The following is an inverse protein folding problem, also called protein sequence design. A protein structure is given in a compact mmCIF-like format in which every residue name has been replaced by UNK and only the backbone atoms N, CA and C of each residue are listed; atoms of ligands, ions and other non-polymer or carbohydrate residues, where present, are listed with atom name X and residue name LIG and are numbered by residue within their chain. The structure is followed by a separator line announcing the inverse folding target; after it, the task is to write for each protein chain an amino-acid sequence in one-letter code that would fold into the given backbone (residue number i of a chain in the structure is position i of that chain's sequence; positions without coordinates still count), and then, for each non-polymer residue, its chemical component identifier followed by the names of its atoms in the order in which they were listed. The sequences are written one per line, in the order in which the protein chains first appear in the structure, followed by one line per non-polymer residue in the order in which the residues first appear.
data_IF_559732802484
#
_entry.id   IF_559732802484
#
_cell.length_a   1.000
_cell.length_b   1.000
_cell.length_c   1.000
_cell.angle_alpha   90.00
_cell.angle_beta   90.00
_cell.angle_gamma   90.00
#
_symmetry.space_group_name_H-M   'P 1'
#
loop_
_entity.id
_entity.type
_entity.pdbx_description
1 polymer ?
#
# COMPACT_ATOMS: atom_id res chain seq x y z
N UNK A 1 27.59 -49.44 32.44
CA UNK A 1 27.11 -48.33 32.48
C UNK A 1 26.49 -47.16 31.36
N UNK A 2 26.24 -47.61 30.49
CA UNK A 2 25.70 -46.24 28.91
C UNK A 2 24.61 -46.78 28.66
N UNK A 3 23.41 -47.40 29.22
CA UNK A 3 22.34 -47.51 28.72
C UNK A 3 21.22 -46.87 29.22
N UNK A 4 21.42 -46.34 30.85
CA UNK A 4 20.85 -45.20 31.40
C UNK A 4 20.64 -43.13 30.89
N UNK A 5 21.55 -42.83 30.39
CA UNK A 5 21.56 -41.52 29.43
C UNK A 5 20.49 -41.51 27.99
N UNK A 6 20.39 -42.07 27.49
CA UNK A 6 19.67 -42.65 25.95
C UNK A 6 18.58 -41.89 26.32
N UNK A 7 17.35 -42.60 27.49
CA UNK A 7 16.10 -42.37 28.10
C UNK A 7 15.81 -40.97 28.22
N UNK A 8 16.57 -40.30 29.17
CA UNK A 8 16.42 -38.57 29.60
C UNK A 8 16.19 -37.61 28.52
N UNK A 9 16.82 -37.80 27.11
CA UNK A 9 17.18 -36.96 26.11
C UNK A 9 15.72 -37.14 25.74
N UNK A 10 15.05 -38.28 25.27
CA UNK A 10 14.08 -38.08 24.86
C UNK A 10 12.53 -38.01 25.39
N UNK A 11 12.82 -37.81 26.64
CA UNK A 11 11.26 -37.44 27.24
C UNK A 11 11.82 -35.90 27.09
N UNK A 12 12.67 -35.26 27.30
CA UNK A 12 12.86 -34.26 26.97
C UNK A 12 12.36 -33.19 25.77
N UNK A 13 12.55 -34.44 24.54
CA UNK A 13 12.05 -33.63 23.38
C UNK A 13 10.60 -33.65 23.18
N UNK A 14 9.68 -34.27 23.70
CA UNK A 14 8.38 -34.26 23.55
C UNK A 14 7.79 -33.61 24.54
N UNK A 15 8.60 -33.06 25.96
CA UNK A 15 7.66 -32.30 26.49
C UNK A 15 7.66 -30.63 25.94
N UNK A 16 8.22 -30.14 24.36
CA UNK A 16 8.59 -28.97 24.18
C UNK A 16 7.36 -28.74 22.74
N UNK A 17 6.77 -29.99 22.20
CA UNK A 17 5.59 -29.28 21.95
C UNK A 17 4.50 -29.58 22.13
N UNK A 18 4.46 -29.50 23.25
CA UNK A 18 2.95 -29.02 24.30
C UNK A 18 2.39 -27.91 24.48
N UNK A 19 3.31 -26.74 24.19
CA UNK A 19 3.14 -25.50 25.13
C UNK A 19 3.01 -24.34 23.89
N UNK A 20 2.23 -24.58 22.89
CA UNK A 20 1.51 -23.15 22.95
C UNK A 20 0.23 -23.22 21.44
N UNK A 21 -0.83 -23.62 21.76
CA UNK A 21 -2.17 -23.88 22.03
C UNK A 21 -2.49 -22.41 22.66
N UNK A 22 -2.23 -21.65 22.74
CA UNK A 22 -2.87 -20.22 23.53
C UNK A 22 -4.17 -20.19 22.27
N UNK A 23 -5.37 -20.15 23.21
CA UNK A 23 -6.81 -19.56 22.10
C UNK A 23 -6.19 -18.76 21.39
N UNK A 24 -6.57 -19.25 20.20
CA UNK A 24 -6.32 -18.28 18.87
C UNK A 24 -8.29 -18.19 19.14
N UNK A 25 -8.35 -16.53 19.18
CA UNK A 25 -9.69 -16.80 18.98
C UNK A 25 -10.18 -16.83 17.48
N UNK A 26 -10.96 -17.95 17.25
CA UNK A 26 -11.32 -18.41 15.74
C UNK A 26 -12.03 -16.64 14.97
N UNK A 27 -11.30 -16.18 14.01
CA UNK A 27 -11.72 -15.19 13.63
C UNK A 27 -13.16 -15.20 13.17
N UNK A 28 -13.55 -14.55 13.47
CA UNK A 28 -15.07 -14.51 13.20
C UNK A 28 -14.83 -14.01 11.71
N UNK A 29 -15.78 -14.37 10.79
CA UNK A 29 -16.50 -14.27 8.92
C UNK A 29 -17.39 -12.62 8.89
N UNK A 30 -17.37 -12.09 10.00
CA UNK A 30 -18.65 -11.39 10.30
C UNK A 30 -17.47 -9.73 10.64
N UNK A 31 -16.32 -9.56 10.12
CA UNK A 31 -15.95 -8.80 10.98
C UNK A 31 -16.17 -7.66 9.00
N UNK A 32 -16.12 -6.75 9.20
CA UNK A 32 -15.80 -5.57 7.93
C UNK A 32 -14.50 -5.54 7.54
N UNK A 33 -14.62 -6.23 6.25
CA UNK A 33 -12.79 -6.13 5.64
C UNK A 33 -13.23 -5.03 4.38
N UNK A 34 -11.87 -4.36 4.25
CA UNK A 34 -11.75 -3.76 3.28
C UNK A 34 -10.35 -3.73 2.75
N UNK A 35 -10.64 -3.17 1.04
CA UNK A 35 -9.80 -3.35 -0.03
C UNK A 35 -8.87 -2.37 0.02
N UNK A 36 -7.49 -2.13 -0.05
CA UNK A 36 -6.56 -1.32 -0.62
C UNK A 36 -5.73 -1.85 -1.76
N UNK A 37 -5.07 -1.18 -2.32
CA UNK A 37 -4.26 -0.94 -3.61
C UNK A 37 -3.39 -0.23 -4.02
N UNK A 38 -1.98 -0.09 -3.79
CA UNK A 38 -1.14 0.71 -4.63
C UNK A 38 -0.36 0.15 -5.90
N UNK A 39 -0.10 0.83 -6.95
CA UNK A 39 -0.77 2.30 -7.18
C UNK A 39 -2.50 1.90 -7.26
N UNK A 40 -3.48 2.90 -6.64
CA UNK A 40 -5.02 2.44 -6.78
C UNK A 40 -5.13 2.11 -8.10
N UNK A 41 -6.04 0.98 -8.26
CA UNK A 41 -6.43 0.25 -9.55
C UNK A 41 -8.05 0.82 -9.28
N UNK A 42 -8.52 1.50 -10.36
CA UNK A 42 -10.23 1.83 -11.09
C UNK A 42 -10.62 1.19 -11.37
N UNK A 43 -9.94 0.24 -12.42
CA UNK A 43 -10.48 -0.81 -13.08
C UNK A 43 -10.35 -2.01 -12.67
N UNK A 44 -9.36 -2.72 -11.23
CA UNK A 44 -8.68 -3.82 -11.30
C UNK A 44 -9.13 -4.26 -9.85
N UNK A 45 -10.35 -3.57 -9.25
CA UNK A 45 -11.02 -3.92 -7.92
C UNK A 45 -12.32 -4.51 -8.13
N UNK A 46 -13.25 -4.36 -9.61
CA UNK A 46 -14.53 -5.40 -9.61
C UNK A 46 -15.05 -6.23 -8.59
N UNK A 47 -13.92 -7.40 -8.79
CA UNK A 47 -14.20 -8.62 -7.94
C UNK A 47 -14.02 -7.95 -6.75
N UNK A 48 -13.12 -7.51 -6.17
CA UNK A 48 -12.99 -7.00 -4.76
C UNK A 48 -14.16 -6.22 -4.28
N UNK A 49 -15.06 -5.24 -5.44
CA UNK A 49 -16.12 -5.12 -4.81
C UNK A 49 -17.40 -5.46 -4.72
N UNK A 50 -17.15 -7.66 -4.29
CA UNK A 50 -18.31 -7.85 -4.04
C UNK A 50 -17.82 -8.24 -2.68
N UNK A 51 -18.43 -7.94 -1.46
CA UNK A 51 -18.50 -8.60 -0.09
C UNK A 51 -18.25 -9.76 -0.04
N UNK A 52 -18.74 -11.10 -0.31
CA UNK A 52 -18.38 -12.60 -0.66
C UNK A 52 -17.03 -12.86 -1.04
N UNK A 53 -16.51 -12.03 -2.11
CA UNK A 53 -15.29 -12.51 -2.39
C UNK A 53 -14.16 -12.22 -1.35
N UNK A 54 -14.33 -11.15 -0.78
CA UNK A 54 -13.45 -10.34 0.39
C UNK A 54 -13.55 -11.80 1.63
N UNK A 55 -14.75 -11.64 1.67
CA UNK A 55 -15.64 -13.18 2.57
C UNK A 55 -14.83 -14.49 2.57
N UNK A 56 -14.86 -14.49 1.39
CA UNK A 56 -13.53 -16.15 0.70
C UNK A 56 -12.10 -16.01 0.79
N UNK A 57 -11.66 -14.70 0.69
CA UNK A 57 -10.27 -14.32 1.07
C UNK A 57 -10.29 -14.46 2.22
N UNK A 58 -10.85 -14.52 3.40
CA UNK A 58 -10.38 -13.98 4.49
C UNK A 58 -10.88 -15.61 5.36
N UNK A 59 -12.10 -16.14 5.02
CA UNK A 59 -12.12 -17.52 4.90
C UNK A 59 -10.54 -18.73 4.56
N UNK A 60 -10.05 -18.52 3.38
CA UNK A 60 -9.05 -19.03 2.98
C UNK A 60 -7.65 -18.72 3.43
N UNK A 61 -7.72 -17.48 4.33
CA UNK A 61 -6.49 -16.88 4.94
C UNK A 61 -6.85 -17.72 6.30
N UNK A 62 -8.02 -17.99 7.18
CA UNK A 62 -8.53 -18.68 7.94
C UNK A 62 -8.09 -20.15 8.35
N UNK A 63 -7.45 -20.85 6.80
CA UNK A 63 -7.53 -22.32 6.48
C UNK A 63 -8.68 -22.60 6.67
N UNK A 64 -9.58 -22.29 6.04
CA UNK A 64 -11.01 -22.79 5.71
C UNK A 64 -11.10 -22.95 3.93
N UNK A 65 -12.24 -24.60 3.98
CA UNK A 65 -12.44 -24.44 2.73
C UNK A 65 -13.69 -23.89 1.90
N UNK A 66 -14.48 -23.88 0.74
CA UNK A 66 -15.38 -23.40 0.51
C UNK A 66 -16.49 -23.93 1.07
N UNK A 67 -17.08 -25.11 1.51
CA UNK A 67 -18.17 -25.57 2.42
C UNK A 67 -17.86 -24.81 3.53
N UNK A 68 -17.01 -24.98 4.24
CA UNK A 68 -17.12 -24.42 5.40
C UNK A 68 -17.60 -22.94 5.46
N UNK A 69 -16.84 -22.25 4.64
CA UNK A 69 -17.14 -20.68 4.30
C UNK A 69 -18.37 -20.41 4.08
N UNK A 70 -19.00 -20.86 2.86
CA UNK A 70 -20.58 -20.96 2.98
C UNK A 70 -21.78 -21.74 3.88
N UNK A 71 -21.09 -22.34 4.92
CA UNK A 71 -22.00 -22.39 5.56
C UNK A 71 -21.81 -21.43 6.85
N UNK A 72 -20.66 -21.36 6.84
CA UNK A 72 -20.53 -19.83 8.17
C UNK A 72 -21.39 -18.13 7.89
N UNK A 73 -20.90 -18.21 5.83
CA UNK A 73 -21.39 -16.77 5.35
C UNK A 73 -23.06 -17.09 5.56
N UNK A 74 -23.61 -18.40 5.33
CA UNK A 74 -24.97 -18.62 4.76
C UNK A 74 -25.13 -18.12 3.03
N UNK A 75 -24.25 -18.14 2.38
CA UNK A 75 -24.28 -18.18 1.21
C UNK A 75 -24.06 -19.59 0.43
N UNK A 76 -25.01 -19.68 -1.06
CA UNK A 76 -24.70 -20.46 -1.56
C UNK A 76 -23.31 -20.58 -2.49
N UNK A 77 -22.85 -22.14 -1.81
CA UNK A 77 -21.61 -22.84 -2.33
C UNK A 77 -20.72 -22.76 -3.85
N UNK A 78 -22.24 -23.04 -4.63
CA UNK A 78 -21.97 -22.44 -6.30
C UNK A 78 -21.70 -21.49 -6.59
N UNK A 79 -22.15 -19.98 -5.58
CA UNK A 79 -21.66 -19.03 -5.94
C UNK A 79 -20.74 -18.46 -5.17
N UNK A 80 -19.91 -19.42 -4.30
CA UNK A 80 -18.90 -18.84 -4.09
C UNK A 80 -17.59 -19.49 -4.69
N UNK A 81 -18.11 -20.87 -5.44
CA UNK A 81 -16.94 -21.36 -6.66
C UNK A 81 -16.67 -19.95 -7.47
N UNK A 82 -17.63 -19.87 -8.24
CA UNK A 82 -17.66 -18.75 -9.47
C UNK A 82 -16.51 -18.02 -8.78
N UNK A 83 -17.22 -17.08 -7.36
CA UNK A 83 -16.58 -16.06 -7.31
C UNK A 83 -15.39 -16.39 -6.82
N UNK A 84 -14.63 -17.58 -6.32
CA UNK A 84 -12.90 -18.35 -6.80
C UNK A 84 -12.88 -18.24 -7.21
N UNK A 85 -13.20 -18.59 -8.62
CA UNK A 85 -12.73 -18.64 -10.38
C UNK A 85 -12.55 -17.41 -10.53
N UNK A 86 -13.62 -16.29 -10.18
CA UNK A 86 -12.87 -14.44 -10.79
C UNK A 86 -12.00 -14.36 -9.84
N UNK A 87 -11.23 -14.44 -8.61
CA UNK A 87 -10.32 -14.15 -8.15
C UNK A 87 -9.38 -14.50 -8.22
N UNK A 88 -8.82 -16.12 -8.48
CA UNK A 88 -7.67 -16.60 -9.56
C UNK A 88 -7.67 -16.29 -10.72
N UNK A 89 -8.33 -16.05 -11.63
CA UNK A 89 -8.38 -14.91 -12.95
C UNK A 89 -7.88 -13.79 -12.67
N UNK A 90 -8.46 -13.24 -11.54
CA UNK A 90 -7.74 -12.08 -11.19
C UNK A 90 -6.52 -11.85 -10.73
N UNK A 91 -5.73 -13.09 -9.83
CA UNK A 91 -4.74 -13.05 -9.29
C UNK A 91 -5.03 -12.76 -7.58
N UNK A 92 -6.16 -12.98 -7.43
CA UNK A 92 -6.11 -12.57 -5.72
C UNK A 92 -6.27 -13.75 -4.82
N UNK A 93 -6.43 -15.12 -5.89
CA UNK A 93 -6.52 -16.28 -4.93
C UNK A 93 -5.54 -17.76 -5.99
N UNK A 94 -5.18 -18.23 -5.25
CA UNK A 94 -4.64 -19.73 -6.31
C UNK A 94 -5.09 -20.50 -4.70
N UNK A 95 -5.19 -21.74 -6.07
CA UNK A 95 -5.23 -23.54 -5.80
C UNK A 95 -3.11 -23.70 -5.21
N UNK A 96 -3.61 -24.00 -4.08
CA UNK A 96 -1.92 -24.77 -3.82
C UNK A 96 -1.26 -25.75 -3.73
N UNK A 97 -2.35 -26.36 -3.46
CA UNK A 97 -2.19 -27.91 -3.32
C UNK A 97 -3.67 -28.61 -3.28
N UNK A 98 -4.54 -29.59 -3.67
CA UNK A 98 -5.48 -29.96 -3.63
C UNK A 98 -6.47 -29.96 -2.53
N UNK A 99 -5.92 -29.54 -1.53
CA UNK A 99 -6.87 -29.52 -0.20
C UNK A 99 -6.51 -28.08 0.13
N UNK A 100 -5.95 -27.17 -0.71
CA UNK A 100 -6.06 -25.31 0.36
C UNK A 100 -6.34 -24.40 -1.00
N UNK A 101 -7.01 -24.05 -0.71
CA UNK A 101 -7.21 -22.60 -1.30
C UNK A 101 -6.56 -21.11 -0.37
N UNK A 102 -5.83 -20.20 -1.08
CA UNK A 102 -4.59 -19.57 -0.36
C UNK A 102 -5.16 -17.88 -0.99
N UNK A 103 -5.17 -16.89 -0.40
CA UNK A 103 -5.33 -15.62 -0.83
C UNK A 103 -3.94 -15.23 -1.39
N UNK A 104 -3.63 -14.38 -2.39
CA UNK A 104 -2.77 -14.14 -2.98
C UNK A 104 -2.29 -12.35 -2.44
N UNK A 105 -2.97 -12.10 -1.43
CA UNK A 105 -2.67 -10.80 -1.26
C UNK A 105 -2.98 -10.90 0.50
N UNK A 106 -1.97 -9.73 1.51
CA UNK A 106 -2.06 -9.80 3.19
C UNK A 106 -4.15 -9.86 3.49
N UNK A 107 -4.22 -10.35 4.59
CA UNK A 107 -4.90 -9.76 5.11
C UNK A 107 -4.78 -9.14 6.84
N UNK A 108 -4.99 -7.75 6.87
CA UNK A 108 -4.54 -7.35 7.84
C UNK A 108 -5.74 -7.58 9.26
N UNK A 109 -5.14 -7.63 10.19
CA UNK A 109 -6.09 -8.34 11.30
C UNK A 109 -5.99 -6.75 12.66
N UNK A 110 -6.71 -6.66 13.29
CA UNK A 110 -6.85 -5.25 13.87
C UNK A 110 -5.69 -5.67 15.44
N UNK A 111 -5.68 -7.48 15.66
CA UNK A 111 -4.77 -7.40 16.64
C UNK A 111 -3.25 -7.79 15.92
N UNK A 112 -3.29 -7.57 14.60
CA UNK A 112 -1.42 -7.42 13.77
C UNK A 112 -1.49 -5.59 13.63
N UNK A 113 -2.22 -5.02 13.31
CA UNK A 113 -2.08 -3.62 13.12
C UNK A 113 -1.85 -3.30 15.26
N UNK A 114 -2.48 -3.02 16.14
CA UNK A 114 -2.05 -3.30 17.36
C UNK A 114 -0.63 -3.92 17.80
N UNK A 115 -0.37 -4.54 17.40
CA UNK A 115 1.05 -5.43 17.42
C UNK A 115 2.10 -4.85 16.90
N UNK A 116 1.93 -3.88 15.51
CA UNK A 116 2.74 -2.84 14.95
C UNK A 116 2.93 -1.42 15.10
N UNK A 117 1.60 -1.07 15.73
CA UNK A 117 1.41 0.47 15.69
C UNK A 117 2.76 1.48 16.53
N UNK A 118 3.28 0.71 17.54
CA UNK A 118 4.59 1.16 18.02
C UNK A 118 6.05 1.60 17.08
N UNK A 119 5.80 0.47 16.52
CA UNK A 119 7.02 0.27 15.28
C UNK A 119 6.18 1.47 14.32
N UNK A 120 5.03 1.26 13.65
CA UNK A 120 5.01 2.51 12.90
C UNK A 120 4.89 3.97 13.00
N UNK A 121 4.64 4.37 14.13
CA UNK A 121 4.49 5.89 15.06
C UNK A 121 6.30 5.82 14.84
N UNK A 122 6.89 4.99 15.27
CA UNK A 122 8.36 5.52 15.31
C UNK A 122 8.91 5.74 14.04
N UNK A 123 8.47 5.03 12.58
CA UNK A 123 8.92 4.78 11.59
C UNK A 123 8.33 6.12 10.77
N UNK A 124 6.75 6.76 11.05
CA UNK A 124 6.42 8.05 10.93
C UNK A 124 6.83 9.07 11.45
N UNK A 125 7.46 8.91 12.37
CA UNK A 125 8.11 10.63 13.25
C UNK A 125 9.90 10.42 12.42
N UNK A 126 10.10 9.60 12.53
CA UNK A 126 11.66 9.12 11.85
C UNK A 126 11.72 10.07 10.10
N UNK A 127 10.55 9.27 8.86
CA UNK A 127 10.41 9.71 8.21
C UNK A 127 9.71 11.28 8.05
N UNK A 128 9.04 11.48 9.26
CA UNK A 128 8.25 12.72 9.07
C UNK A 128 9.60 13.64 9.65
N UNK A 129 10.53 13.72 10.23
CA UNK A 129 12.29 14.54 10.58
C UNK A 129 13.05 14.15 9.35
N UNK A 130 13.03 13.31 8.72
CA UNK A 130 14.07 13.42 7.49
C UNK A 130 13.09 14.46 6.79
N UNK A 131 12.27 14.46 6.27
CA UNK A 131 11.51 15.32 5.18
C UNK A 131 11.84 16.63 6.07
N UNK A 132 11.72 16.96 6.82
CA UNK A 132 11.74 18.73 7.80
C UNK A 132 13.04 18.90 8.22
N UNK A 133 13.96 18.23 7.86
CA UNK A 133 15.73 18.64 8.22
C UNK A 133 16.03 18.60 6.97
N UNK A 134 15.47 18.21 5.78
CA UNK A 134 16.04 18.84 4.24
C UNK A 134 14.11 19.57 3.69
N UNK A 135 13.82 20.43 4.84
CA UNK A 135 13.05 21.36 3.71
C UNK A 135 13.69 22.38 3.17
N UNK A 136 14.59 23.03 3.58
CA UNK A 136 14.60 23.95 2.55
C UNK A 136 15.38 23.36 1.25
N UNK A 137 15.68 22.15 1.14
CA UNK A 137 15.91 21.55 -0.23
C UNK A 137 14.61 21.28 -0.89
N UNK A 138 13.75 21.11 -0.42
CA UNK A 138 12.67 20.61 -0.87
C UNK A 138 11.92 21.87 -1.55
N UNK A 139 12.23 23.21 -0.41
CA UNK A 139 11.67 24.81 -0.64
C UNK A 139 12.57 24.89 -2.67
N UNK A 140 13.91 24.60 -2.21
CA UNK A 140 14.79 25.13 -3.02
C UNK A 140 14.31 24.46 -4.74
N UNK A 141 14.30 22.88 -4.54
CA UNK A 141 13.83 21.31 -5.31
C UNK A 141 12.88 22.31 -6.12
N UNK A 142 11.49 22.86 -5.67
CA UNK A 142 10.39 23.16 -5.89
C UNK A 142 10.03 24.81 -6.53
N UNK A 143 11.26 25.52 -6.38
CA UNK A 143 10.98 27.04 -7.18
C UNK A 143 10.58 27.03 -8.38
N UNK A 144 11.25 26.11 -9.55
CA UNK A 144 10.16 25.74 -11.37
C UNK A 144 9.70 25.35 -11.43
N UNK A 145 8.89 24.75 -10.42
CA UNK A 145 7.27 24.73 -10.37
C UNK A 145 6.67 25.80 -9.67
N UNK A 146 6.56 26.10 -8.73
CA UNK A 146 6.20 28.00 -8.14
C UNK A 146 6.47 28.79 -8.94
N UNK A 147 6.95 28.58 -9.88
CA UNK A 147 7.65 29.96 -11.00
C UNK A 147 6.80 29.54 -12.01
N UNK A 148 6.11 28.96 -12.81
CA UNK A 148 5.41 28.19 -13.69
C UNK A 148 3.91 28.13 -13.26
N UNK A 149 3.97 28.03 -11.86
CA UNK A 149 2.47 27.67 -10.68
C UNK A 149 1.83 29.47 -9.98
N UNK A 150 2.29 30.14 -10.65
CA UNK A 150 1.73 31.42 -9.81
C UNK A 150 0.88 31.59 -8.87
N UNK A 151 -0.51 31.18 -9.28
CA UNK A 151 -1.63 31.29 -8.97
C UNK A 151 -2.17 30.18 -7.91
N UNK A 152 -0.97 28.77 -7.92
CA UNK A 152 -1.22 27.72 -6.42
C UNK A 152 -0.57 28.61 -5.81
N UNK A 153 -1.38 28.73 -4.18
CA UNK A 153 -1.13 28.58 -2.94
C UNK A 153 0.17 27.79 -2.74
N UNK A 154 1.49 28.23 -2.31
CA UNK A 154 2.89 27.83 -1.54
C UNK A 154 2.58 26.57 -1.47
N UNK A 155 1.54 26.15 0.00
CA UNK A 155 1.91 24.81 0.49
C UNK A 155 0.55 24.01 0.32
N UNK A 156 -0.45 24.27 -0.94
CA UNK A 156 -0.93 23.24 -1.88
C UNK A 156 0.07 22.77 -2.87
N UNK A 157 0.62 23.65 -3.48
CA UNK A 157 2.24 22.97 -4.15
C UNK A 157 2.88 22.07 -3.89
N UNK A 158 3.72 22.26 -2.34
CA UNK A 158 3.87 21.62 -1.36
C UNK A 158 3.27 20.33 -0.95
N UNK A 159 2.02 20.33 -1.16
CA UNK A 159 1.18 18.84 -0.99
C UNK A 159 1.41 18.18 -2.52
N UNK A 160 0.99 18.84 -3.63
CA UNK A 160 1.20 18.22 -4.76
C UNK A 160 2.60 17.76 -5.10
N UNK A 161 3.50 18.22 -4.25
CA UNK A 161 4.86 17.68 -4.92
C UNK A 161 5.70 16.68 -3.69
N UNK A 162 5.29 16.99 -2.60
CA UNK A 162 5.73 15.99 -1.11
C UNK A 162 5.28 15.06 -1.50
N UNK A 163 3.57 14.71 -1.29
CA UNK A 163 2.55 13.80 -1.05
C UNK A 163 2.58 13.24 -2.69
N UNK A 164 2.62 13.95 -3.61
CA UNK A 164 2.02 13.10 -4.62
C UNK A 164 3.31 12.77 -5.38
N UNK A 165 4.62 13.73 -5.39
CA UNK A 165 5.78 13.39 -5.75
C UNK A 165 6.19 12.57 -5.52
N UNK A 166 7.01 13.00 -4.17
CA UNK A 166 7.72 12.89 -3.57
C UNK A 166 7.80 11.35 -2.71
N UNK A 167 6.27 11.26 -1.93
CA UNK A 167 6.00 9.79 -1.01
C UNK A 167 5.37 9.01 -1.85
N UNK A 168 4.56 9.46 -3.05
CA UNK A 168 3.44 8.13 -3.56
C UNK A 168 4.39 8.07 -4.71
N UNK A 169 5.26 9.11 -5.36
CA UNK A 169 5.37 9.09 -7.23
C UNK A 169 6.68 8.76 -7.04
N UNK A 170 7.79 9.20 -6.35
CA UNK A 170 9.26 9.37 -6.42
C UNK A 170 9.65 7.85 -5.60
N UNK A 171 9.21 7.53 -4.38
CA UNK A 171 9.72 6.36 -3.53
C UNK A 171 9.15 5.76 -4.04
N UNK A 172 7.76 5.19 -4.69
CA UNK A 172 7.43 3.67 -5.40
C UNK A 172 8.95 3.71 -6.35
N UNK A 173 8.43 4.77 -7.24
CA UNK A 173 9.83 4.61 -8.39
C UNK A 173 11.07 4.14 -7.74
N UNK A 174 11.26 4.94 -6.78
CA UNK A 174 12.79 4.24 -6.06
C UNK A 174 13.18 3.01 -5.22
N UNK A 175 11.81 2.32 -4.85
CA UNK A 175 11.74 0.79 -4.31
C UNK A 175 11.87 -0.44 -5.67
N UNK A 176 11.08 0.15 -6.70
CA UNK A 176 11.05 -0.81 -7.82
C UNK A 176 12.78 -1.01 -8.82
N UNK A 177 13.21 0.41 -9.06
CA UNK A 177 14.35 0.33 -9.68
C UNK A 177 15.47 -0.38 -8.45
N UNK A 178 15.21 -0.30 -7.16
CA UNK A 178 16.44 -0.80 -6.35
C UNK A 178 15.95 -2.36 -6.13
N UNK A 179 14.82 -2.75 -6.00
CA UNK A 179 14.25 -3.69 -5.30
C UNK A 179 14.86 -4.50 -4.58
N UNK A 180 15.33 -4.01 -3.20
CA UNK A 180 15.75 -4.17 -2.15
C UNK A 180 14.50 -4.35 -1.39
N UNK A 181 13.15 -3.50 -1.25
CA UNK A 181 12.25 -3.66 -0.49
C UNK A 181 10.91 -4.13 -1.40
N UNK A 182 10.98 -4.11 -2.13
CA UNK A 182 9.99 -4.42 -3.06
C UNK A 182 10.01 -5.25 -4.36
N UNK A 183 9.69 -6.29 -4.60
CA UNK A 183 9.50 -6.77 -6.49
C UNK A 183 8.50 -5.75 -7.12
N UNK A 184 8.28 -5.63 -8.37
CA UNK A 184 7.57 -5.37 -9.39
C UNK A 184 6.15 -6.23 -8.82
N UNK A 185 5.04 -5.60 -8.97
CA UNK A 185 3.43 -6.35 -8.13
C UNK A 185 3.18 -7.26 -9.58
N UNK A 186 2.29 -7.69 -9.34
CA UNK A 186 1.85 -9.53 -10.27
C UNK A 186 0.64 -8.29 -11.05
N UNK A 187 0.41 -8.69 -12.49
CA UNK A 187 -0.47 -8.16 -13.31
C UNK A 187 -1.77 -8.68 -12.21
N UNK A 188 -2.82 -8.06 -12.13
CA UNK A 188 -4.21 -8.60 -11.27
C UNK A 188 -4.98 -8.09 -12.62
N UNK A 189 -6.27 -8.29 -12.20
CA UNK A 189 -7.46 -7.82 -13.08
C UNK A 189 -7.66 -6.37 -13.95
N UNK A 190 -7.74 -6.34 -15.20
CA UNK A 190 -7.98 -5.88 -16.20
C UNK A 190 -5.91 -5.58 -16.53
N UNK A 191 -5.11 -6.41 -16.66
CA UNK A 191 -3.97 -6.41 -17.03
C UNK A 191 -3.30 -5.13 -16.11
N UNK A 192 -3.23 -4.47 -15.04
CA UNK A 192 -2.92 -3.86 -14.30
C UNK A 192 -2.61 -4.16 -13.29
N UNK A 193 -1.11 -3.59 -12.89
CA UNK A 193 0.30 -3.82 -12.02
C UNK A 193 0.06 -2.81 -10.97
N UNK A 194 -0.65 -3.98 -9.90
CA UNK A 194 -0.87 -2.95 -8.32
C UNK A 194 -0.64 -3.81 -7.24
N UNK A 195 -0.33 -3.59 -6.15
CA UNK A 195 0.20 -4.61 -4.76
C UNK A 195 -1.38 -4.15 -4.37
N UNK A 196 -1.85 -5.23 -3.12
CA UNK A 196 -3.17 -5.59 -3.15
C UNK A 196 -3.17 -6.14 -1.62
N UNK A 197 -4.12 -5.34 -0.54
CA UNK A 197 -4.66 -6.39 0.89
C UNK A 197 -5.75 -5.64 1.22
N UNK A 198 -6.02 -6.83 2.28
CA UNK A 198 -7.49 -6.77 2.86
C UNK A 198 -7.13 -6.07 4.68
N UNK A 199 -7.91 -5.10 4.85
CA UNK A 199 -8.12 -4.86 6.40
C UNK A 199 -9.50 -5.22 6.81
N UNK A 200 -8.87 -5.30 8.38
CA UNK A 200 -10.15 -5.38 8.84
C UNK A 200 -10.62 -4.10 9.96
N UNK A 201 -11.81 -3.94 9.85
CA UNK A 201 -12.40 -2.99 10.89
C UNK A 201 -12.41 -1.37 10.64
N UNK A 202 -11.28 -1.08 9.79
CA UNK A 202 -11.04 0.50 9.46
C UNK A 202 -11.28 0.76 8.48
N UNK A 203 -11.86 1.48 7.52
CA UNK A 203 -11.38 1.67 6.25
C UNK A 203 -10.31 2.63 5.75
N UNK A 204 -10.06 3.95 6.77
CA UNK A 204 -8.86 4.21 6.80
C UNK A 204 -7.37 3.36 6.36
N UNK A 205 -7.16 2.48 7.29
CA UNK A 205 -6.38 1.54 7.13
C UNK A 205 -6.17 1.16 5.66
N UNK A 206 -7.87 0.98 4.76
CA UNK A 206 -7.22 0.31 3.29
C UNK A 206 -6.12 1.61 2.47
N UNK A 207 -6.45 2.77 3.05
CA UNK A 207 -4.91 3.62 2.35
C UNK A 207 -6.26 4.88 2.23
N UNK A 208 -6.21 6.21 3.04
CA UNK A 208 -6.89 7.40 3.12
C UNK A 208 -6.41 8.11 1.89
N UNK A 209 -4.85 8.21 1.26
CA UNK A 209 -4.53 9.00 0.15
C UNK A 209 -4.54 7.78 -1.02
N UNK A 210 -4.73 8.16 -2.03
CA UNK A 210 -4.84 8.06 -3.69
C UNK A 210 -4.36 8.78 -4.31
N UNK A 211 -3.42 8.29 -4.97
CA UNK A 211 -2.89 8.72 -5.63
C UNK A 211 -2.87 7.52 -7.42
N UNK A 212 -3.41 8.57 -8.84
CA UNK A 212 -3.93 8.03 -9.87
C UNK A 212 -2.77 8.97 -11.10
N UNK A 213 -2.22 8.34 -11.53
CA UNK A 213 -1.32 8.44 -12.64
C UNK A 213 -1.50 8.41 -14.07
N UNK A 214 -1.99 9.06 -15.22
CA UNK A 214 -2.09 8.46 -16.51
C UNK A 214 -1.38 9.23 -17.71
N UNK A 215 -1.11 8.85 -18.69
CA UNK A 215 -0.42 9.74 -20.07
C UNK A 215 -1.61 10.30 -20.76
N UNK A 216 -1.44 11.42 -21.28
CA UNK A 216 -2.98 11.90 -22.42
C UNK A 216 -2.59 13.39 -22.90
N UNK A 217 -2.47 12.90 -24.20
CA UNK A 217 -2.08 14.63 -24.86
C UNK A 217 -0.47 14.72 -24.89
N UNK A 218 0.14 13.75 -24.74
CA UNK A 218 1.64 14.56 -24.59
C UNK A 218 2.10 14.48 -23.03
N UNK A 219 1.14 14.63 -21.88
CA UNK A 219 1.08 14.93 -20.51
C UNK A 219 1.53 13.60 -19.75
N UNK A 220 2.01 14.05 -18.47
CA UNK A 220 1.90 13.25 -17.69
C UNK A 220 0.63 13.38 -16.52
N UNK A 221 -0.38 13.33 -16.32
CA UNK A 221 -1.82 13.53 -15.28
C UNK A 221 -1.90 13.06 -14.53
N UNK A 222 -2.15 13.77 -12.83
CA UNK A 222 -1.51 13.43 -11.46
C UNK A 222 -2.83 13.58 -11.07
N UNK A 223 -3.30 13.00 -10.07
CA UNK A 223 -4.27 13.14 -9.17
C UNK A 223 -4.12 12.46 -8.04
N UNK A 224 -4.05 13.46 -6.40
CA UNK A 224 -3.81 13.06 -5.27
C UNK A 224 -4.95 13.56 -4.40
N UNK A 225 -5.43 12.58 -3.88
CA UNK A 225 -6.19 13.03 -2.20
C UNK A 225 -7.13 11.93 -1.70
N UNK A 226 -7.56 12.39 -0.71
CA UNK A 226 -8.49 11.25 0.05
C UNK A 226 -9.56 10.90 -0.82
N UNK A 227 -9.89 11.43 -1.61
CA UNK A 227 -11.10 11.03 -2.69
C UNK A 227 -10.46 11.44 -4.35
N UNK A 228 -10.51 10.18 -4.76
CA UNK A 228 -10.50 10.72 -6.38
C UNK A 228 -11.68 10.81 -7.12
N UNK A 229 -11.80 11.70 -7.90
CA UNK A 229 -12.88 11.78 -8.72
C UNK A 229 -13.64 10.79 -9.83
N UNK A 230 -14.51 10.29 -9.89
CA UNK A 230 -15.19 9.45 -10.72
C UNK A 230 -14.39 9.08 -12.36
N UNK A 231 -14.53 10.19 -12.59
CA UNK A 231 -13.93 10.03 -14.16
C UNK A 231 -12.27 10.44 -13.97
N UNK A 232 -11.10 10.29 -14.77
CA UNK A 232 -10.24 10.83 -14.89
C UNK A 232 -10.30 12.19 -15.34
N UNK A 233 -9.31 13.37 -14.41
CA UNK A 233 -9.38 14.40 -14.83
C UNK A 233 -8.68 14.49 -15.68
N UNK A 234 -9.09 15.37 -17.02
CA UNK A 234 -8.41 15.42 -18.58
C UNK A 234 -7.44 17.18 -18.17
N UNK A 235 -6.69 16.64 -19.08
CA UNK A 235 -5.81 18.34 -19.13
C UNK A 235 -6.94 19.87 -18.76
N UNK A 236 -7.97 19.65 -19.56
CA UNK A 236 -8.43 21.06 -19.73
C UNK A 236 -9.15 21.10 -18.40
N UNK A 237 -9.84 20.34 -17.77
CA UNK A 237 -10.44 20.53 -16.67
C UNK A 237 -9.33 20.68 -15.15
N UNK A 238 -8.06 20.22 -15.67
CA UNK A 238 -6.78 20.80 -14.62
C UNK A 238 -6.53 22.11 -14.88
N UNK A 239 -6.43 22.87 -16.19
CA UNK A 239 -6.17 24.42 -16.69
C UNK A 239 -7.66 24.96 -16.09
N UNK A 240 -8.82 24.71 -16.56
CA UNK A 240 -9.90 25.56 -15.49
C UNK A 240 -9.85 25.90 -14.36
N UNK A 241 -9.75 24.26 -13.56
CA UNK A 241 -9.38 24.39 -12.16
C UNK A 241 -8.33 25.52 -11.49
N UNK A 242 -7.16 25.75 -12.92
CA UNK A 242 -5.94 26.19 -12.24
C UNK A 242 -4.95 25.43 -11.63
N UNK A 243 -4.87 24.50 -11.98
CA UNK A 243 -4.58 23.36 -11.06
C UNK A 243 -2.79 23.52 -11.85
N UNK A 244 -1.94 23.02 -11.48
CA UNK A 244 -0.60 23.10 -11.80
C UNK A 244 -0.54 22.36 -13.37
N UNK A 245 -0.24 23.27 -14.54
CA UNK A 245 0.76 22.88 -15.69
C UNK A 245 1.61 22.73 -16.01
N UNK A 246 2.77 21.79 -15.96
CA UNK A 246 4.29 22.50 -15.75
C UNK A 246 4.26 22.83 -17.61
N UNK A 247 5.48 23.40 -18.11
CA UNK A 247 5.69 22.58 -19.43
C UNK A 247 7.08 21.90 -19.23
N UNK A 248 8.02 20.89 -20.57
CA UNK A 248 8.86 19.88 -20.48
C UNK A 248 9.95 20.59 -19.71
N UNK A 249 10.09 22.09 -19.54
CA UNK A 249 11.98 22.11 -18.61
C UNK A 249 11.44 22.27 -17.34
N UNK A 250 10.28 22.73 -16.97
CA UNK A 250 9.73 22.53 -15.63
C UNK A 250 9.93 21.54 -15.01
N UNK A 251 8.80 20.64 -15.78
CA UNK A 251 8.96 19.03 -15.46
C UNK A 251 9.92 18.36 -15.55
N UNK A 252 11.27 18.69 -16.56
CA UNK A 252 12.34 17.67 -16.31
C UNK A 252 12.81 18.19 -14.95
N UNK A 253 13.02 19.28 -14.58
CA UNK A 253 13.65 19.69 -13.47
C UNK A 253 13.16 19.31 -12.64
N UNK A 254 11.81 19.62 -12.23
CA UNK A 254 10.60 18.63 -11.07
C UNK A 254 11.11 17.32 -10.62
N UNK A 255 11.18 16.63 -11.70
CA UNK A 255 10.97 14.65 -11.64
C UNK A 255 12.45 14.79 -11.32
N UNK A 256 13.56 15.30 -12.10
CA UNK A 256 14.75 14.75 -11.64
C UNK A 256 14.95 15.29 -10.09
N UNK A 257 14.44 16.48 -9.25
CA UNK A 257 14.66 16.84 -8.09
C UNK A 257 14.17 16.03 -6.94
N UNK A 258 12.72 15.26 -7.68
CA UNK A 258 11.99 14.06 -7.07
C UNK A 258 13.33 12.94 -7.26
N UNK A 259 13.47 12.62 -8.15
CA UNK A 259 14.41 11.02 -8.41
C UNK A 259 15.36 10.99 -7.33
N UNK A 260 16.22 12.62 -7.30
CA UNK A 260 17.64 12.45 -6.58
C UNK A 260 17.32 12.97 -5.32
N UNK A 261 16.08 13.46 -4.73
CA UNK A 261 15.55 13.66 -3.04
C UNK A 261 14.89 12.46 -2.83
N UNK A 262 14.32 11.39 -3.63
CA UNK A 262 13.51 10.20 -3.24
C UNK A 262 15.35 9.03 -2.78
N UNK A 263 16.15 9.15 -3.82
CA UNK A 263 17.17 8.41 -3.46
C UNK A 263 18.23 8.79 -2.91
N UNK A 264 18.28 9.86 -2.35
CA UNK A 264 19.65 10.29 -1.85
C UNK A 264 19.49 10.62 -0.34
N UNK A 265 17.92 11.06 0.11
CA UNK A 265 17.55 11.40 0.69
C UNK A 265 16.66 10.01 1.92
N UNK A 266 15.61 9.58 1.16
CA UNK A 266 14.32 8.91 1.78
C UNK A 266 14.83 6.99 1.36
N UNK A 267 15.53 6.86 0.22
CA UNK A 267 15.83 5.37 0.44
C UNK A 267 16.99 4.94 1.18
N UNK A 268 17.97 5.69 1.61
CA UNK A 268 19.08 5.01 2.34
C UNK A 268 18.20 4.74 4.02
N UNK A 269 17.02 5.54 4.65
CA UNK A 269 16.56 5.23 5.56
C UNK A 269 16.06 4.02 5.07
N UNK A 270 15.10 3.59 4.37
CA UNK A 270 14.32 2.47 4.55
C UNK A 270 15.38 1.40 4.45
N UNK A 271 16.38 1.27 3.34
CA UNK A 271 17.68 0.27 3.17
C UNK A 271 18.22 -0.19 4.59
N UNK A 272 18.53 1.28 5.47
CA UNK A 272 19.26 0.99 6.76
C UNK A 272 18.39 -0.16 7.22
N UNK A 273 17.30 0.38 7.56
CA UNK A 273 15.97 -0.49 8.34
C UNK A 273 15.09 -1.00 7.92
N UNK A 274 15.63 -2.06 6.58
CA UNK A 274 15.54 -2.93 5.94
C UNK A 274 15.14 -4.21 6.88
N UNK A 275 15.60 -4.42 7.63
CA UNK A 275 15.25 -5.93 8.52
C UNK A 275 14.25 -5.95 9.59
N UNK A 276 13.86 -4.77 10.19
CA UNK A 276 13.38 -3.87 10.98
C UNK A 276 11.97 -4.04 10.01
N UNK A 277 12.07 -3.55 8.94
CA UNK A 277 10.67 -3.42 7.80
C UNK A 277 10.37 -4.64 7.66
N UNK A 278 11.05 -6.24 7.31
CA UNK A 278 10.45 -7.20 7.27
C UNK A 278 10.23 -8.11 8.46
N UNK A 279 10.68 -7.93 9.33
CA UNK A 279 10.33 -8.69 10.99
C UNK A 279 9.00 -8.03 11.21
N UNK A 280 8.52 -6.71 11.06
CA UNK A 280 7.24 -6.14 11.34
C UNK A 280 6.72 -6.85 9.97
N UNK A 281 6.83 -6.80 8.97
CA UNK A 281 5.75 -7.48 7.91
C UNK A 281 5.46 -8.66 8.10
N UNK A 282 6.65 -9.42 8.74
CA UNK A 282 6.82 -10.70 9.39
C UNK A 282 5.44 -11.52 10.77
N UNK A 283 5.63 -10.44 10.95
CA UNK A 283 4.13 -10.69 12.24
C UNK A 283 2.95 -10.21 11.70
N UNK A 284 2.95 -10.22 10.65
CA UNK A 284 1.28 -10.50 9.82
C UNK A 284 1.57 -11.95 9.83
N UNK A 285 0.02 -12.82 10.09
CA UNK A 285 -0.16 -13.97 9.77
C UNK A 285 -0.47 -13.96 8.70
N UNK A 286 -0.20 -13.59 7.67
CA UNK A 286 0.36 -13.53 6.26
C UNK A 286 0.14 -14.67 5.11
N UNK A 287 0.30 -15.93 6.20
CA UNK A 287 0.44 -17.17 5.54
C UNK A 287 1.45 -17.02 4.57
N UNK A 288 1.83 -18.32 4.04
CA UNK A 288 2.91 -19.21 3.40
C UNK A 288 3.52 -18.14 1.95
N UNK A 289 2.01 -17.96 1.61
CA UNK A 289 1.80 -17.53 -0.09
C UNK A 289 2.00 -16.02 -0.55
N UNK A 290 1.66 -14.89 0.80
CA UNK A 290 1.57 -13.66 0.41
C UNK A 290 3.09 -12.92 0.22
N UNK A 291 3.37 -12.42 -0.78
CA UNK A 291 4.15 -11.59 -1.05
C UNK A 291 4.79 -10.67 -0.39
N UNK A 292 6.00 -10.57 0.24
CA UNK A 292 6.09 -9.39 1.35
C UNK A 292 6.10 -8.30 0.76
N UNK A 293 6.17 -8.01 -0.73
CA UNK A 293 6.28 -6.90 -1.28
C UNK A 293 4.42 -6.17 -0.97
N UNK A 294 3.41 -7.07 -1.22
CA UNK A 294 2.42 -6.47 -1.10
C UNK A 294 2.30 -6.15 0.60
N UNK A 295 2.45 -6.62 1.87
CA UNK A 295 2.73 -6.56 2.86
C UNK A 295 3.20 -5.25 2.88
N UNK A 296 4.54 -5.13 2.28
CA UNK A 296 5.35 -4.01 3.00
C UNK A 296 4.76 -2.50 2.18
N UNK A 297 4.03 -2.89 1.42
CA UNK A 297 3.56 -1.92 0.48
C UNK A 297 2.30 -1.53 1.23
N UNK A 298 1.50 -1.94 1.93
CA UNK A 298 0.76 -1.26 2.99
C UNK A 298 1.08 -1.04 4.17
N UNK A 299 2.39 -1.75 4.92
CA UNK A 299 3.20 -0.61 5.89
C UNK A 299 3.40 0.21 5.22
N UNK A 300 4.11 0.54 4.09
CA UNK A 300 4.64 1.79 3.37
C UNK A 300 3.17 3.04 3.49
N UNK A 301 2.62 2.30 2.68
CA UNK A 301 0.90 3.47 2.63
C UNK A 301 0.53 3.67 4.19
N UNK A 302 0.62 3.15 4.95
CA UNK A 302 1.14 3.81 6.45
C UNK A 302 1.43 4.69 6.92
N UNK A 303 2.56 4.34 6.86
CA UNK A 303 3.71 5.56 6.80
C UNK A 303 3.64 6.94 6.44
N UNK A 304 3.53 6.95 4.61
CA UNK A 304 3.61 7.74 3.97
C UNK A 304 2.00 8.63 4.47
N UNK A 305 0.79 7.90 5.08
CA UNK A 305 -0.24 8.82 5.68
C UNK A 305 0.38 9.28 6.69
N UNK A 306 0.97 8.78 7.36
CA UNK A 306 1.09 9.02 8.77
C UNK A 306 2.22 10.19 8.95
N UNK A 307 3.35 10.44 8.05
CA UNK A 307 3.72 11.40 7.81
C UNK A 307 2.56 12.88 7.21
N UNK A 308 2.40 12.22 6.16
CA UNK A 308 1.11 13.74 5.46
C UNK A 308 0.18 14.14 6.39
N UNK A 309 -0.03 13.43 7.99
CA UNK A 309 -0.78 13.58 8.62
C UNK A 309 0.18 14.93 9.55
N UNK A 310 1.51 14.49 9.47
CA UNK A 310 2.02 15.13 10.95
C UNK A 310 2.21 16.42 10.08
N UNK A 311 2.97 16.44 8.88
CA UNK A 311 3.10 17.70 7.92
C UNK A 311 1.92 18.40 7.72
N UNK A 312 0.70 17.78 7.82
CA UNK A 312 -0.70 18.98 8.03
C UNK A 312 -0.73 19.43 9.31
N UNK A 313 -0.69 18.81 10.49
CA UNK A 313 -0.41 19.38 11.54
C UNK A 313 -0.06 20.67 11.66
N UNK A 314 1.57 20.32 10.91
CA UNK A 314 2.86 21.76 11.57
C UNK A 314 2.86 22.49 10.32
N UNK A 315 1.24 22.78 9.52
CA UNK A 315 1.15 23.47 8.81
C UNK A 315 2.40 24.08 7.45
N UNK A 316 2.57 22.68 7.23
CA UNK A 316 4.02 22.63 6.26
C UNK A 316 3.29 22.34 4.69
N UNK A 317 2.10 21.89 4.68
CA UNK A 317 2.00 20.92 3.09
C UNK A 317 0.00 21.49 3.51
N UNK A 318 -0.79 21.95 2.31
CA UNK A 318 -2.07 22.05 2.83
C UNK A 318 -2.55 20.71 1.65
N UNK A 319 -3.72 19.85 2.44
CA UNK A 319 -4.90 18.95 1.68
C UNK A 319 -5.53 19.67 0.97
N UNK A 320 -6.36 19.03 0.03
CA UNK A 320 -7.62 19.49 -0.54
C UNK A 320 -8.55 19.74 0.54
N UNK A 321 -9.12 20.51 0.50
CA UNK A 321 -10.58 21.21 1.26
C UNK A 321 -11.36 19.60 1.72
N UNK A 322 -11.68 19.77 -0.39
CA UNK A 322 -12.68 18.01 -0.73
C UNK A 322 -12.23 17.40 -2.10
N UNK A 323 -12.07 16.27 -1.90
CA UNK A 323 -11.80 15.29 -3.20
C UNK A 323 -10.12 15.15 -3.51
N UNK A 324 -9.75 16.08 -4.37
CA UNK A 324 -8.33 15.80 -4.63
C UNK A 324 -7.78 17.07 -5.48
N UNK A 325 -6.40 17.05 -5.66
CA UNK A 325 -5.64 18.02 -6.63
C UNK A 325 -5.25 17.22 -7.45
N UNK A 326 -5.16 18.02 -8.89
CA UNK A 326 -4.71 17.65 -10.06
C UNK A 326 -3.79 18.11 -10.95
N UNK A 327 -2.47 17.98 -11.02
CA UNK A 327 -1.61 19.02 -12.26
C UNK A 327 -1.20 17.81 -13.20
N UNK A 328 -0.29 18.40 -14.26
CA UNK A 328 -0.42 17.96 -15.04
C UNK A 328 1.40 18.11 -15.54
N UNK A 329 2.52 17.64 -15.97
CA UNK A 329 3.72 17.34 -16.35
C UNK A 329 3.81 16.99 -17.47
N UNK A 330 4.31 17.88 -18.68
CA UNK A 330 4.59 17.80 -19.58
C UNK A 330 5.76 16.59 -19.98
N UNK A 331 5.35 15.53 -20.72
CA UNK A 331 5.67 14.71 -21.08
C UNK A 331 7.16 14.88 -21.66
N UNK A 332 8.52 14.23 -21.89
CA UNK A 332 9.67 14.50 -22.75
C UNK A 332 9.22 13.96 -24.46
N UNK A 333 9.60 14.94 -25.40
CA UNK A 333 9.63 14.39 -26.59
C UNK A 333 10.70 13.40 -26.56
N UNK A 334 9.87 11.99 -27.36
CA UNK A 334 10.36 10.86 -27.83
C UNK A 334 11.48 10.93 -28.78
#
# INVERSE_FOLDING_TARGET
MKSRILVLVASLLLASTGLSQKNQEKPKLHSDFYFGSYPVSRDGATAMSKERARLLLVGFHNGWDIEKIAKESKSPEDELERLFADLQEARFADEVDSFSDRPMLPVIREKDIKKIQKSLEGHILEVTNLLRSNWPEIETGIAPAQTSAKDIPHDQLLYEIVVGGILFGGMNEAFFTDQTMMVPPPRREGSQRYYAWLVESDPKLAGTLKREQWDSGGFTLVTIGPNLPQTRTSLDRIRMDKGMVLDEADARRLRSFITIFTKERLLPYFKKNRSTFLEVVNQFDAGRYVRVSDAFAWYYDQIANGVVQQLVAARLIQPPSSGSYAYALKAPER
#
